data_IF_059515956058
#
_entry.id   IF_059515956058
#
_cell.length_a   1.000
_cell.length_b   1.000
_cell.length_c   1.000
_cell.angle_alpha   90.00
_cell.angle_beta   90.00
_cell.angle_gamma   90.00
#
_symmetry.space_group_name_H-M   'P 1'
#
loop_
_entity.id
_entity.type
_entity.pdbx_description
1 polymer ?
#
# COMPACT_ATOMS: atom_id res chain seq x y z
N UNK A 1 -33.39 24.91 0.90
CA UNK A 1 -32.02 23.58 0.81
C UNK A 1 -32.82 22.27 0.54
N UNK A 2 -32.59 22.02 -0.38
CA UNK A 2 -32.79 21.08 -1.46
C UNK A 2 -32.92 19.62 -0.72
N UNK A 3 -34.31 18.63 -1.02
CA UNK A 3 -34.30 17.04 -0.65
C UNK A 3 -32.50 16.48 -1.25
N UNK A 4 -32.11 16.80 -2.26
CA UNK A 4 -30.88 16.01 -2.63
C UNK A 4 -30.07 16.65 -1.93
N UNK A 5 -29.64 17.48 -1.16
CA UNK A 5 -28.23 18.54 -1.04
C UNK A 5 -27.69 16.94 -0.06
N UNK A 6 -27.90 15.79 0.80
CA UNK A 6 -26.84 14.85 1.30
C UNK A 6 -25.88 14.23 0.12
N UNK A 7 -26.43 14.48 -1.27
CA UNK A 7 -25.84 13.70 -2.02
C UNK A 7 -24.42 15.18 -2.85
N UNK A 8 -24.48 16.39 -2.58
CA UNK A 8 -23.45 17.15 -3.36
C UNK A 8 -22.50 17.35 -2.94
N UNK A 9 -22.12 16.99 -2.34
CA UNK A 9 -20.05 16.83 -2.12
C UNK A 9 -19.75 15.41 -3.09
N UNK A 10 -20.58 14.29 -2.66
CA UNK A 10 -20.11 12.53 -2.98
C UNK A 10 -20.78 12.65 -4.87
N UNK A 11 -21.67 13.40 -5.07
CA UNK A 11 -22.54 13.40 -6.45
C UNK A 11 -22.80 14.29 -7.08
N UNK A 12 -21.97 15.56 -7.47
CA UNK A 12 -21.84 16.49 -7.33
C UNK A 12 -23.01 16.80 -8.98
N UNK A 13 -22.95 16.26 -9.91
CA UNK A 13 -23.36 16.15 -11.32
C UNK A 13 -25.00 15.67 -10.95
N UNK A 14 -24.88 14.68 -10.74
CA UNK A 14 -26.23 14.01 -9.77
C UNK A 14 -27.15 14.89 -9.27
N UNK A 15 -26.56 15.88 -8.25
CA UNK A 15 -27.45 16.85 -6.95
C UNK A 15 -27.59 17.88 -7.99
N UNK A 16 -26.84 18.21 -8.66
CA UNK A 16 -27.51 19.83 -9.93
C UNK A 16 -28.82 19.34 -10.62
N UNK A 17 -28.50 18.04 -11.37
CA UNK A 17 -29.68 17.72 -12.37
C UNK A 17 -31.08 17.16 -10.95
N UNK A 18 -30.63 16.60 -9.72
CA UNK A 18 -31.66 16.49 -8.97
C UNK A 18 -32.52 17.93 -8.13
N UNK A 19 -31.81 18.75 -7.55
CA UNK A 19 -31.94 19.93 -7.74
C UNK A 19 -32.39 20.73 -9.00
N UNK A 20 -32.50 20.74 -9.97
CA UNK A 20 -33.02 21.26 -10.89
C UNK A 20 -34.42 20.30 -11.52
N UNK A 21 -34.44 19.30 -11.26
CA UNK A 21 -35.72 18.36 -11.29
C UNK A 21 -36.92 19.23 -10.25
N UNK A 22 -36.40 19.12 -8.98
CA UNK A 22 -37.30 19.77 -7.48
C UNK A 22 -37.35 20.39 -7.59
N UNK A 23 -36.79 22.00 -8.49
CA UNK A 23 -37.28 23.40 -9.10
C UNK A 23 -38.41 23.16 -10.30
N UNK A 24 -38.67 22.33 -10.51
CA UNK A 24 -39.89 22.73 -12.23
C UNK A 24 -41.12 21.71 -11.67
N UNK A 25 -40.90 21.25 -10.31
CA UNK A 25 -41.88 20.24 -10.46
C UNK A 25 -43.10 20.64 -9.93
N UNK A 26 -43.58 22.65 -9.43
CA UNK A 26 -44.72 22.83 -9.39
C UNK A 26 -44.94 23.76 -10.98
N UNK A 27 -43.63 24.35 -11.43
CA UNK A 27 -43.97 24.86 -12.71
C UNK A 27 -44.01 24.36 -13.73
N UNK A 28 -42.89 23.49 -13.89
CA UNK A 28 -42.96 22.48 -15.55
C UNK A 28 -43.03 21.01 -15.10
N UNK A 29 -43.71 20.08 -14.82
CA UNK A 29 -44.03 18.82 -14.93
C UNK A 29 -43.35 18.31 -15.84
N UNK A 30 -42.65 18.69 -17.19
CA UNK A 30 -42.24 17.89 -17.95
C UNK A 30 -40.52 18.21 -18.19
N UNK A 31 -39.93 19.39 -17.49
CA UNK A 31 -39.15 19.66 -16.93
C UNK A 31 -38.43 19.00 -15.91
N UNK A 32 -39.57 18.89 -15.05
CA UNK A 32 -39.14 17.35 -13.82
C UNK A 32 -38.71 16.74 -13.72
N UNK A 33 -39.57 15.82 -14.67
CA UNK A 33 -39.39 14.22 -14.99
C UNK A 33 -38.35 14.41 -16.46
N UNK A 34 -38.01 15.04 -17.52
CA UNK A 34 -36.34 15.41 -17.99
C UNK A 34 -35.10 15.08 -16.95
N UNK A 35 -35.07 16.00 -15.79
CA UNK A 35 -33.84 16.28 -14.90
C UNK A 35 -33.91 15.25 -14.01
N UNK A 36 -34.69 14.82 -14.23
CA UNK A 36 -34.89 13.32 -13.19
C UNK A 36 -34.35 11.77 -13.87
N UNK A 37 -34.76 11.96 -15.00
CA UNK A 37 -33.85 11.12 -16.35
C UNK A 37 -32.86 11.55 -16.14
N UNK A 38 -32.34 12.25 -16.41
CA UNK A 38 -31.12 12.53 -16.60
C UNK A 38 -29.56 12.39 -15.36
N UNK A 39 -30.81 12.79 -13.96
CA UNK A 39 -30.10 12.35 -12.66
C UNK A 39 -29.52 10.72 -12.78
N UNK A 40 -30.70 9.87 -13.00
CA UNK A 40 -30.51 8.73 -13.23
C UNK A 40 -29.66 8.41 -14.22
N UNK A 41 -29.42 8.61 -15.27
CA UNK A 41 -28.51 8.72 -16.70
C UNK A 41 -26.70 8.63 -16.02
N UNK A 42 -26.69 9.85 -15.36
CA UNK A 42 -25.31 10.01 -14.59
C UNK A 42 -25.08 8.79 -13.27
N UNK A 43 -26.00 8.94 -12.71
CA UNK A 43 -26.20 7.75 -11.82
C UNK A 43 -25.90 6.36 -11.88
N UNK A 44 -26.77 6.16 -12.59
CA UNK A 44 -26.20 4.91 -13.29
C UNK A 44 -24.58 4.21 -14.05
N UNK A 45 -24.00 5.51 -14.85
CA UNK A 45 -22.87 5.63 -15.11
C UNK A 45 -21.93 5.28 -14.19
N UNK A 46 -22.23 6.17 -13.12
CA UNK A 46 -21.61 6.35 -11.89
C UNK A 46 -21.63 5.20 -10.96
N UNK A 47 -22.37 4.44 -11.00
CA UNK A 47 -22.46 3.09 -10.32
C UNK A 47 -22.08 2.04 -11.28
N UNK A 48 -22.09 1.96 -12.35
CA UNK A 48 -21.24 1.08 -13.35
C UNK A 48 -19.36 1.33 -12.99
N UNK A 49 -19.06 2.30 -12.94
CA UNK A 49 -17.71 2.90 -12.44
C UNK A 49 -17.47 1.97 -10.85
N UNK A 50 -18.18 2.40 -10.10
CA UNK A 50 -17.87 2.34 -8.77
C UNK A 50 -17.84 0.61 -8.66
N UNK A 51 -19.09 -0.18 -9.07
CA UNK A 51 -19.33 -1.57 -9.15
C UNK A 51 -18.43 -2.26 -9.75
N UNK A 52 -17.65 -1.71 -10.57
CA UNK A 52 -16.71 -2.05 -11.60
C UNK A 52 -17.03 -2.90 -12.52
N UNK A 53 -18.67 -3.10 -13.35
CA UNK A 53 -19.10 -3.79 -13.79
C UNK A 53 -19.11 -3.33 -15.03
N UNK A 54 -18.93 -4.08 -16.70
CA UNK A 54 -18.65 -4.60 -17.46
C UNK A 54 -19.76 -4.10 -18.57
N UNK A 55 -19.43 -2.57 -19.51
CA UNK A 55 -20.79 -1.92 -20.30
C UNK A 55 -21.04 -2.93 -21.31
N UNK A 56 -22.41 -3.12 -21.29
CA UNK A 56 -23.10 -3.81 -21.84
C UNK A 56 -23.26 -3.55 -23.36
N UNK A 57 -23.48 -4.52 -24.22
CA UNK A 57 -23.01 -4.33 -25.81
C UNK A 57 -24.17 -2.78 -26.40
N UNK A 58 -25.16 -2.65 -25.97
CA UNK A 58 -25.61 -1.59 -25.82
C UNK A 58 -25.16 -0.57 -25.30
N UNK A 59 -24.94 0.48 -25.45
CA UNK A 59 -24.39 1.25 -24.16
C UNK A 59 -25.33 2.94 -23.87
N UNK A 60 -26.67 2.39 -24.07
CA UNK A 60 -27.47 3.63 -23.61
C UNK A 60 -27.98 2.96 -22.03
N UNK A 61 -29.23 3.97 -21.37
CA UNK A 61 -29.34 3.78 -19.91
C UNK A 61 -30.92 2.88 -19.77
N UNK A 62 -31.21 2.35 -21.33
CA UNK A 62 -32.32 0.80 -20.80
C UNK A 62 -31.43 -0.39 -20.92
N UNK A 63 -30.20 -0.30 -21.31
CA UNK A 63 -29.53 -1.69 -21.35
C UNK A 63 -28.60 -2.00 -20.41
N UNK A 64 -28.47 -0.70 -19.88
CA UNK A 64 -27.43 -0.35 -18.20
C UNK A 64 -28.45 -0.89 -17.15
N UNK A 65 -29.39 -0.46 -17.36
CA UNK A 65 -30.79 -0.92 -16.13
C UNK A 65 -30.76 -2.31 -16.06
N UNK A 66 -30.81 -2.27 -17.40
CA UNK A 66 -31.45 -4.07 -17.30
C UNK A 66 -30.31 -5.46 -17.60
N UNK A 67 -29.42 -4.89 -17.65
CA UNK A 67 -28.10 -5.60 -17.59
C UNK A 67 -28.43 -6.67 -16.05
N UNK A 68 -28.38 -7.53 -16.26
CA UNK A 68 -28.19 -8.77 -15.41
C UNK A 68 -27.41 -8.72 -13.95
N UNK A 69 -25.74 -7.75 -14.24
CA UNK A 69 -25.14 -8.47 -13.39
C UNK A 69 -25.47 -6.43 -12.74
N UNK A 70 -26.14 -5.68 -13.03
CA UNK A 70 -26.53 -4.66 -12.78
C UNK A 70 -27.50 -4.83 -11.36
N UNK A 71 -28.67 -5.40 -12.45
CA UNK A 71 -29.61 -5.71 -11.47
C UNK A 71 -29.57 -6.96 -10.21
N UNK A 72 -28.16 -7.74 -10.10
CA UNK A 72 -27.84 -8.27 -9.49
C UNK A 72 -27.23 -7.43 -7.59
N UNK A 73 -26.89 -6.02 -8.07
CA UNK A 73 -26.15 -5.76 -7.47
C UNK A 73 -27.07 -4.78 -7.21
N UNK A 74 -28.51 -3.96 -7.40
CA UNK A 74 -29.23 -3.34 -7.15
C UNK A 74 -30.30 -3.37 -6.84
N UNK A 75 -30.88 -5.25 -7.37
CA UNK A 75 -32.01 -5.41 -6.99
C UNK A 75 -33.10 -4.81 -7.86
N UNK A 76 -34.61 -6.41 -7.89
CA UNK A 76 -35.34 -5.82 -8.48
C UNK A 76 -36.21 -4.63 -8.65
N UNK A 77 -36.49 -3.94 -6.91
CA UNK A 77 -37.13 -2.82 -6.86
C UNK A 77 -36.27 -1.48 -7.68
N UNK A 78 -35.23 -1.61 -7.19
CA UNK A 78 -34.22 -0.42 -7.63
C UNK A 78 -34.66 -0.35 -8.92
N UNK A 79 -34.35 -1.20 -9.76
CA UNK A 79 -34.56 -1.37 -11.25
C UNK A 79 -35.77 -0.94 -11.99
N UNK A 80 -36.43 -1.67 -11.12
CA UNK A 80 -37.79 -1.28 -11.23
C UNK A 80 -38.47 0.46 -11.73
N UNK A 81 -38.06 0.81 -10.36
CA UNK A 81 -37.82 2.39 -10.15
C UNK A 81 -36.98 3.07 -11.22
N UNK A 82 -35.88 2.97 -11.56
CA UNK A 82 -34.85 3.50 -12.64
C UNK A 82 -35.69 2.93 -14.11
N UNK A 83 -36.52 2.02 -14.46
CA UNK A 83 -36.90 1.97 -15.66
C UNK A 83 -38.11 3.03 -15.47
N UNK A 84 -39.00 2.84 -14.42
CA UNK A 84 -40.19 3.87 -14.40
C UNK A 84 -39.70 5.93 -14.39
N UNK A 85 -38.43 6.12 -13.72
CA UNK A 85 -37.77 7.52 -14.33
C UNK A 85 -37.57 7.65 -15.74
N UNK A 86 -36.44 6.41 -16.18
CA UNK A 86 -36.41 6.32 -17.66
C UNK A 86 -37.27 6.38 -18.38
N UNK A 87 -38.88 5.82 -18.46
CA UNK A 87 -39.50 5.80 -19.64
C UNK A 87 -40.37 7.09 -19.39
N UNK A 88 -40.64 7.73 -18.15
CA UNK A 88 -41.26 9.20 -17.73
C UNK A 88 -40.52 10.03 -18.14
N UNK A 89 -39.41 10.04 -18.33
CA UNK A 89 -38.64 10.89 -18.53
C UNK A 89 -38.72 11.19 -20.21
N UNK A 90 -38.68 10.15 -20.77
CA UNK A 90 -38.44 9.94 -22.41
C UNK A 90 -39.42 10.67 -22.74
N UNK A 91 -40.55 10.09 -22.22
CA UNK A 91 -42.25 11.08 -23.10
C UNK A 91 -42.16 12.20 -22.68
N UNK A 92 -41.37 13.14 -21.49
CA UNK A 92 -41.29 14.53 -21.12
C UNK A 92 -40.48 15.24 -22.56
N UNK A 93 -39.58 14.07 -22.91
CA UNK A 93 -38.57 14.66 -24.11
C UNK A 93 -38.97 14.83 -25.06
N UNK A 94 -39.84 14.02 -25.58
CA UNK A 94 -40.09 13.02 -26.96
C UNK A 94 -41.05 13.11 -27.12
N UNK A 95 -41.96 13.03 -26.63
CA UNK A 95 -43.59 12.52 -26.83
C UNK A 95 -45.06 13.76 -27.08
N UNK A 96 -44.36 14.91 -26.49
CA UNK A 96 -44.89 16.21 -26.26
C UNK A 96 -46.63 15.68 -25.85
N UNK A 97 -46.60 14.61 -25.28
CA UNK A 97 -47.63 14.82 -23.99
C UNK A 97 -47.50 15.16 -22.66
N UNK A 98 -49.03 16.22 -22.62
CA UNK A 98 -48.90 16.66 -21.24
C UNK A 98 -48.51 15.48 -19.74
N UNK A 99 -47.23 15.64 -19.10
CA UNK A 99 -47.20 15.11 -17.92
C UNK A 99 -47.96 15.53 -17.02
N UNK A 100 -48.77 14.68 -16.13
CA UNK A 100 -49.84 15.23 -15.20
C UNK A 100 -48.92 15.35 -13.83
N UNK A 101 -49.29 16.74 -13.46
CA UNK A 101 -48.17 17.53 -11.93
C UNK A 101 -48.29 15.85 -10.83
N UNK A 102 -48.98 14.93 -10.56
CA UNK A 102 -48.87 14.16 -9.65
C UNK A 102 -48.02 12.75 -10.24
N UNK A 103 -47.97 13.26 -11.55
CA UNK A 103 -46.36 12.02 -11.84
C UNK A 103 -45.75 12.34 -11.94
N UNK A 104 -45.26 13.74 -12.13
CA UNK A 104 -43.81 14.41 -11.59
C UNK A 104 -43.56 14.00 -10.36
N UNK A 105 -44.27 14.74 -9.51
CA UNK A 105 -44.35 14.73 -7.74
C UNK A 105 -44.01 12.87 -7.47
N UNK A 106 -44.55 12.18 -7.98
CA UNK A 106 -44.21 10.46 -7.62
C UNK A 106 -43.04 9.81 -8.78
N UNK A 107 -42.35 10.31 -9.53
CA UNK A 107 -41.34 10.36 -10.38
C UNK A 107 -39.88 11.07 -9.45
N UNK A 108 -40.30 11.80 -8.62
CA UNK A 108 -39.26 12.73 -7.99
C UNK A 108 -39.48 12.08 -6.82
N UNK A 109 -40.50 11.55 -6.31
CA UNK A 109 -40.35 10.51 -4.53
C UNK A 109 -39.59 9.20 -5.28
N UNK A 110 -39.71 8.70 -6.39
CA UNK A 110 -38.75 7.52 -6.63
C UNK A 110 -37.21 8.02 -7.06
N UNK A 111 -36.97 9.08 -8.02
CA UNK A 111 -35.58 9.53 -7.67
C UNK A 111 -34.68 9.60 -6.54
N UNK A 112 -35.36 10.43 -5.19
CA UNK A 112 -35.27 10.54 -4.04
C UNK A 112 -35.17 8.97 -3.79
N UNK A 113 -35.67 7.70 -3.86
CA UNK A 113 -35.28 6.87 -3.09
C UNK A 113 -34.23 6.21 -3.88
N UNK A 114 -34.07 6.43 -5.32
CA UNK A 114 -32.52 5.73 -6.14
C UNK A 114 -31.75 6.23 -5.25
N UNK A 115 -31.48 7.77 -5.36
CA UNK A 115 -30.31 8.46 -5.31
C UNK A 115 -30.22 8.18 -3.19
N UNK A 116 -31.25 7.98 -2.56
CA UNK A 116 -30.80 7.45 -1.19
C UNK A 116 -30.27 5.99 -1.08
N UNK A 117 -30.64 5.13 -2.02
CA UNK A 117 -29.60 4.22 -2.37
C UNK A 117 -28.87 3.97 -2.24
N UNK A 118 -28.42 4.43 -3.44
CA UNK A 118 -27.03 5.13 -4.25
C UNK A 118 -26.19 5.35 -2.89
N UNK A 119 -26.51 6.47 -2.46
CA UNK A 119 -25.48 7.18 -1.79
C UNK A 119 -25.16 6.45 -0.12
N UNK A 120 -26.37 6.06 0.15
CA UNK A 120 -25.81 4.89 1.36
C UNK A 120 -25.54 3.72 0.79
N UNK A 121 -25.38 2.95 0.03
CA UNK A 121 -24.53 2.03 -0.44
C UNK A 121 -22.99 1.96 -1.57
N UNK A 122 -23.09 3.20 -2.25
CA UNK A 122 -21.98 2.93 -2.83
C UNK A 122 -21.14 4.41 -2.67
N UNK A 123 -21.51 5.11 -1.20
CA UNK A 123 -20.49 6.49 -1.41
C UNK A 123 -19.24 5.99 -0.47
N UNK A 124 -19.25 6.80 0.24
CA UNK A 124 -17.86 7.49 0.74
C UNK A 124 -18.82 7.52 2.51
N UNK A 125 -19.25 8.25 2.50
CA UNK A 125 -19.85 8.95 4.19
C UNK A 125 -21.78 8.23 3.41
N UNK A 126 -21.96 6.88 3.99
CA UNK A 126 -22.67 6.20 4.23
C UNK A 126 -23.99 7.30 5.69
N UNK A 127 -23.68 7.38 6.32
CA UNK A 127 -24.28 7.62 7.85
C UNK A 127 -24.53 9.28 7.34
N UNK A 128 -24.01 9.78 6.65
CA UNK A 128 -24.99 11.08 6.11
C UNK A 128 -26.19 11.11 5.54
N UNK A 129 -26.54 10.26 4.76
CA UNK A 129 -27.34 9.73 3.77
C UNK A 129 -29.19 9.40 4.56
N UNK A 130 -30.10 10.34 4.56
CA UNK A 130 -31.16 10.27 5.05
C UNK A 130 -32.47 9.37 5.01
N UNK A 131 -31.82 8.17 5.37
CA UNK A 131 -32.08 6.62 5.12
C UNK A 131 -33.53 6.63 5.59
N UNK A 132 -34.34 7.56 6.32
CA UNK A 132 -35.93 7.27 7.22
C UNK A 132 -36.74 8.76 6.89
N UNK A 133 -36.11 9.68 5.90
CA UNK A 133 -36.65 11.07 5.08
C UNK A 133 -37.13 10.37 4.34
N UNK A 134 -38.69 11.15 3.95
CA UNK A 134 -39.38 10.98 2.39
C UNK A 134 -39.18 12.16 2.12
N UNK A 135 -39.27 12.31 0.50
CA UNK A 135 -39.07 13.23 -0.46
C UNK A 135 -40.38 14.47 0.00
N UNK A 136 -39.61 15.84 0.21
CA UNK A 136 -40.61 16.70 0.79
C UNK A 136 -40.92 17.40 -0.67
N UNK A 137 -42.42 17.54 -1.24
CA UNK A 137 -43.17 18.53 -2.07
C UNK A 137 -43.05 20.05 -1.71
N UNK A 138 -42.95 20.45 -0.40
CA UNK A 138 -42.46 21.65 -0.07
C UNK A 138 -41.28 22.38 -0.10
N UNK A 139 -40.51 21.61 -0.52
CA UNK A 139 -39.35 22.52 -0.52
C UNK A 139 -38.80 23.49 -1.52
N UNK A 140 -38.68 24.59 -1.43
CA UNK A 140 -38.83 25.35 -3.03
C UNK A 140 -37.28 25.56 -3.29
N UNK A 141 -37.40 25.77 -4.45
CA UNK A 141 -36.72 26.70 -5.50
C UNK A 141 -38.16 26.64 -6.72
N UNK A 142 -38.34 27.82 -7.32
CA UNK A 142 -39.83 27.46 -8.34
C UNK A 142 -38.42 28.47 -9.77
N UNK A 143 -38.22 27.46 -10.52
CA UNK A 143 -37.61 27.84 -11.95
C UNK A 143 -38.55 28.35 -12.88
N UNK A 144 -38.77 29.85 -13.84
CA UNK A 144 -39.58 29.69 -14.75
C UNK A 144 -39.56 28.60 -15.70
N UNK A 145 -40.72 27.88 -16.58
CA UNK A 145 -41.23 27.05 -16.88
C UNK A 145 -40.52 26.86 -18.20
N UNK A 146 -39.90 26.31 -19.16
CA UNK A 146 -39.34 25.63 -19.85
C UNK A 146 -39.97 25.53 -21.10
N UNK A 147 -40.05 26.36 -21.96
CA UNK A 147 -40.55 26.04 -23.37
C UNK A 147 -40.11 24.79 -24.08
N UNK A 148 -41.21 23.72 -24.91
CA UNK A 148 -41.34 22.47 -25.57
C UNK A 148 -39.44 22.70 -25.81
N UNK A 149 -39.70 24.09 -27.03
CA UNK A 149 -38.32 23.81 -27.93
C UNK A 149 -37.18 23.75 -27.26
N UNK A 150 -37.10 24.76 -25.70
CA UNK A 150 -35.67 24.45 -24.94
C UNK A 150 -35.31 23.49 -24.38
N UNK A 151 -36.37 23.04 -23.98
CA UNK A 151 -36.29 21.13 -23.07
C UNK A 151 -36.02 20.37 -24.62
N UNK A 152 -35.65 20.33 -25.55
CA UNK A 152 -35.90 19.62 -26.91
C UNK A 152 -34.49 20.01 -27.41
N UNK A 153 -33.93 21.17 -27.28
CA UNK A 153 -32.80 21.50 -27.43
C UNK A 153 -31.71 21.54 -26.34
N UNK A 154 -31.93 21.23 -25.24
CA UNK A 154 -31.50 20.97 -24.20
C UNK A 154 -30.90 19.13 -23.95
N UNK A 155 -31.79 18.44 -24.50
CA UNK A 155 -31.94 17.40 -24.64
C UNK A 155 -30.74 16.84 -26.16
N UNK A 156 -31.08 17.93 -26.68
CA UNK A 156 -29.66 17.71 -28.06
C UNK A 156 -28.86 17.48 -27.62
N UNK A 157 -28.50 18.79 -26.32
CA UNK A 157 -26.76 19.57 -25.87
C UNK A 157 -26.28 17.96 -25.55
N UNK A 158 -27.35 17.69 -24.73
CA UNK A 158 -26.40 16.50 -23.57
C UNK A 158 -26.43 15.36 -24.41
N UNK A 159 -27.20 14.71 -25.30
CA UNK A 159 -26.74 13.84 -26.10
C UNK A 159 -25.57 13.90 -27.09
N UNK A 160 -25.25 14.71 -27.52
CA UNK A 160 -24.10 15.36 -28.24
C UNK A 160 -23.07 15.38 -27.43
N UNK A 161 -23.03 15.83 -25.92
CA UNK A 161 -21.81 16.16 -24.56
C UNK A 161 -21.74 14.37 -24.42
N UNK A 162 -22.46 13.40 -23.98
CA UNK A 162 -22.76 12.35 -23.48
C UNK A 162 -22.19 11.53 -25.15
N UNK A 163 -22.00 11.54 -25.76
CA UNK A 163 -21.09 11.38 -27.38
C UNK A 163 -20.39 11.62 -27.80
N UNK A 164 -19.53 13.31 -27.35
CA UNK A 164 -18.09 13.58 -27.52
C UNK A 164 -17.92 12.44 -26.18
N UNK A 165 -17.86 12.69 -24.96
CA UNK A 165 -17.31 12.28 -24.07
C UNK A 165 -16.98 10.36 -24.33
N UNK A 166 -18.25 9.88 -24.51
CA UNK A 166 -17.83 8.19 -24.67
C UNK A 166 -16.93 8.16 -26.05
N UNK A 167 -16.92 8.96 -26.83
CA UNK A 167 -15.65 8.70 -28.02
C UNK A 167 -14.60 9.26 -27.45
N UNK A 168 -14.44 10.07 -26.57
CA UNK A 168 -13.04 10.25 -26.21
C UNK A 168 -12.55 9.00 -24.90
N UNK A 169 -13.17 9.03 -24.27
CA UNK A 169 -13.04 7.62 -23.48
C UNK A 169 -12.54 6.33 -24.09
N UNK A 170 -13.23 5.94 -25.45
CA UNK A 170 -12.77 4.36 -26.42
C UNK A 170 -11.76 5.40 -26.95
N UNK A 171 -11.36 6.60 -27.34
CA UNK A 171 -10.12 6.63 -28.16
C UNK A 171 -8.98 6.39 -26.40
N UNK A 172 -8.74 6.73 -25.93
CA UNK A 172 -8.18 6.98 -24.48
C UNK A 172 -7.91 5.46 -23.79
N UNK A 173 -8.47 4.08 -24.46
CA UNK A 173 -8.35 2.91 -23.96
C UNK A 173 -8.23 2.37 -24.84
N UNK A 174 -8.29 2.89 -25.93
CA UNK A 174 -7.28 2.49 -27.10
C UNK A 174 -6.10 2.79 -27.39
N UNK A 175 -6.24 3.67 -26.71
CA UNK A 175 -4.34 4.41 -26.59
C UNK A 175 -3.59 3.32 -25.55
N UNK A 176 -4.00 3.29 -24.45
CA UNK A 176 -3.74 2.75 -23.11
C UNK A 176 -3.79 0.86 -23.61
N UNK A 177 -4.52 0.59 -24.79
CA UNK A 177 -4.18 -0.64 -24.97
C UNK A 177 -2.96 -0.83 -26.04
N UNK A 178 -2.49 0.04 -26.93
CA UNK A 178 -1.58 -0.06 -27.72
C UNK A 178 -0.39 0.20 -27.05
N UNK A 179 -0.28 1.03 -26.16
CA UNK A 179 0.86 1.31 -24.97
C UNK A 179 1.25 -0.31 -24.33
N UNK A 180 0.15 -0.98 -23.94
CA UNK A 180 0.42 -2.19 -23.42
C UNK A 180 0.57 -3.47 -24.48
N UNK A 181 0.59 -3.51 -25.51
CA UNK A 181 1.30 -3.75 -26.56
C UNK A 181 2.31 -3.41 -27.06
N UNK A 182 2.61 -2.15 -26.97
CA UNK A 182 4.00 -1.98 -27.37
C UNK A 182 5.45 -2.43 -25.89
N UNK A 183 4.61 -2.05 -24.98
CA UNK A 183 5.73 -2.62 -23.56
C UNK A 183 5.79 -3.90 -23.65
N UNK A 184 4.53 -4.70 -23.89
CA UNK A 184 4.95 -6.32 -23.87
C UNK A 184 5.83 -6.99 -25.11
N UNK A 185 5.81 -6.32 -25.88
CA UNK A 185 7.11 -6.31 -27.24
C UNK A 185 8.26 -6.11 -26.81
N UNK A 186 8.03 -4.76 -26.19
CA UNK A 186 9.40 -4.52 -26.03
C UNK A 186 10.22 -5.01 -24.91
N UNK A 187 9.20 -5.58 -23.79
CA UNK A 187 9.96 -6.66 -22.84
C UNK A 187 10.50 -7.74 -23.52
N UNK A 188 9.19 -8.56 -24.27
CA UNK A 188 10.09 -9.93 -25.24
C UNK A 188 11.18 -9.40 -25.97
N UNK A 189 11.63 -7.78 -26.55
CA UNK A 189 12.69 -7.72 -27.30
C UNK A 189 14.07 -8.07 -26.11
N UNK A 190 13.71 -7.11 -25.47
CA UNK A 190 14.57 -6.83 -24.22
C UNK A 190 15.15 -8.45 -23.71
N UNK A 191 14.23 -9.61 -23.37
CA UNK A 191 14.64 -10.73 -23.19
C UNK A 191 15.16 -11.61 -23.80
N UNK A 192 14.85 -11.82 -24.76
CA UNK A 192 15.71 -11.93 -26.24
C UNK A 192 17.39 -11.74 -26.42
N UNK A 193 17.15 -10.02 -26.44
CA UNK A 193 18.68 -9.55 -26.42
C UNK A 193 19.63 -9.93 -25.24
N UNK A 194 18.80 -9.96 -23.82
CA UNK A 194 19.86 -9.88 -22.69
C UNK A 194 20.25 -11.83 -22.98
N UNK A 195 19.03 -13.19 -23.23
CA UNK A 195 19.69 -14.40 -23.56
C UNK A 195 20.64 -14.29 -24.61
N UNK A 196 20.83 -13.49 -25.27
CA UNK A 196 21.36 -13.38 -27.00
C UNK A 196 22.72 -12.81 -26.14
N UNK A 197 23.06 -11.62 -25.37
CA UNK A 197 23.86 -10.93 -25.13
C UNK A 197 25.03 -12.03 -24.06
N UNK A 198 25.03 -12.64 -24.04
CA UNK A 198 26.39 -13.77 -23.13
C UNK A 198 27.84 -12.84 -23.20
N UNK A 199 28.07 -11.56 -23.81
CA UNK A 199 29.02 -10.72 -23.57
C UNK A 199 29.01 -10.21 -22.02
N UNK A 200 30.05 -10.56 -21.15
CA UNK A 200 30.06 -9.77 -19.91
C UNK A 200 30.13 -8.27 -20.30
N UNK A 201 29.62 -7.20 -20.16
CA UNK A 201 29.57 -5.60 -19.73
C UNK A 201 31.05 -5.68 -19.26
N UNK A 202 32.12 -5.04 -20.48
CA UNK A 202 33.37 -4.81 -20.72
C UNK A 202 33.56 -3.40 -20.28
N UNK A 203 32.52 -2.83 -19.54
CA UNK A 203 32.63 -1.16 -18.93
C UNK A 203 33.48 -1.60 -18.01
N UNK A 204 35.05 -0.57 -17.61
CA UNK A 204 35.39 -0.75 -16.69
C UNK A 204 34.83 0.11 -15.61
N UNK A 205 33.52 -0.49 -14.66
CA UNK A 205 33.45 -0.23 -13.28
C UNK A 205 34.38 -0.89 -12.46
N UNK A 206 36.01 -0.15 -11.78
CA UNK A 206 36.58 -0.87 -11.39
C UNK A 206 35.96 -0.91 -9.78
N UNK A 207 36.74 -1.74 -9.10
CA UNK A 207 36.44 -2.37 -7.61
C UNK A 207 36.88 -1.34 -6.92
N UNK A 208 38.20 -0.86 -7.30
CA UNK A 208 38.53 0.19 -6.55
C UNK A 208 38.19 1.27 -6.39
N UNK A 209 37.12 2.01 -7.42
CA UNK A 209 35.99 3.29 -7.51
C UNK A 209 35.43 2.73 -6.84
N UNK A 210 34.59 1.55 -7.14
CA UNK A 210 33.56 0.93 -6.19
C UNK A 210 33.77 1.54 -4.61
N UNK A 211 34.98 0.80 -4.09
CA UNK A 211 35.51 0.91 -2.79
C UNK A 211 35.40 2.41 -2.58
N UNK A 212 36.19 3.43 -3.07
CA UNK A 212 36.57 4.78 -2.71
C UNK A 212 35.49 5.73 -3.00
N UNK A 213 34.70 5.37 -3.59
CA UNK A 213 33.69 6.36 -4.22
C UNK A 213 32.22 6.43 -3.73
N UNK A 214 32.48 5.30 -2.90
CA UNK A 214 30.68 4.38 -2.57
C UNK A 214 30.92 3.50 -0.84
N UNK A 215 31.91 2.64 -1.08
CA UNK A 215 31.81 1.62 0.33
C UNK A 215 32.46 2.79 1.43
N UNK A 216 33.43 3.35 1.06
CA UNK A 216 34.31 4.48 1.92
C UNK A 216 33.66 5.53 2.74
N UNK A 217 32.58 6.22 1.52
CA UNK A 217 31.98 7.43 2.24
C UNK A 217 30.96 6.59 3.31
N UNK A 218 30.11 5.45 2.75
CA UNK A 218 29.28 4.58 3.66
C UNK A 218 29.81 4.52 5.26
N UNK A 219 30.90 3.92 4.74
CA UNK A 219 31.92 3.74 6.33
C UNK A 219 32.04 4.65 6.88
N UNK A 220 32.86 5.75 6.53
CA UNK A 220 32.59 7.27 6.92
C UNK A 220 31.64 7.19 7.76
N UNK A 221 30.28 7.35 7.13
CA UNK A 221 28.53 7.86 7.67
C UNK A 221 28.83 7.00 8.88
N UNK A 222 28.92 5.84 8.65
CA UNK A 222 29.02 4.97 10.41
C UNK A 222 29.92 4.74 11.04
N UNK A 223 30.67 6.07 10.99
CA UNK A 223 32.03 6.49 12.03
C UNK A 223 33.49 5.86 11.42
N UNK A 224 33.47 5.14 10.53
CA UNK A 224 34.81 4.28 10.52
C UNK A 224 35.51 5.43 9.58
N UNK A 225 36.64 5.77 9.99
CA UNK A 225 37.43 6.70 9.45
C UNK A 225 38.85 6.36 8.27
N UNK A 226 38.71 4.82 8.38
CA UNK A 226 39.64 4.11 7.37
C UNK A 226 41.11 4.68 7.95
N UNK A 227 41.83 4.93 8.85
CA UNK A 227 42.97 5.74 8.80
C UNK A 227 44.25 4.92 8.81
N UNK A 228 44.14 3.83 9.17
CA UNK A 228 45.56 2.93 9.64
C UNK A 228 45.65 2.11 8.37
N UNK A 229 46.65 1.92 8.07
CA UNK A 229 46.97 0.59 6.80
C UNK A 229 46.22 -0.12 6.99
N UNK A 230 46.18 -1.32 8.14
CA UNK A 230 45.77 -2.29 8.48
C UNK A 230 44.09 -1.72 8.54
N UNK A 231 43.48 -1.17 8.28
CA UNK A 231 41.86 -1.38 7.85
C UNK A 231 41.34 -1.17 6.51
N UNK A 232 42.19 -1.30 5.21
CA UNK A 232 42.35 -2.09 4.04
C UNK A 232 43.15 -2.73 3.99
N UNK A 233 42.58 -3.50 3.10
CA UNK A 233 43.78 -4.85 2.30
C UNK A 233 44.48 -5.85 3.57
N UNK A 234 43.74 -5.65 4.15
CA UNK A 234 44.50 -6.35 5.36
C UNK A 234 44.87 -7.76 4.89
N UNK A 235 46.27 -8.19 4.88
CA UNK A 235 46.77 -9.66 5.12
C UNK A 235 46.42 -10.70 5.94
N UNK A 236 45.61 -11.29 5.24
CA UNK A 236 44.88 -12.93 6.25
C UNK A 236 46.23 -14.39 5.66
N UNK A 237 45.95 -15.36 7.06
CA UNK A 237 46.86 -16.12 6.14
C UNK A 237 45.98 -17.51 6.64
N UNK A 238 45.90 -18.48 5.82
CA UNK A 238 45.34 -20.00 6.20
C UNK A 238 43.92 -19.95 5.11
N UNK A 239 44.39 -19.38 4.16
CA UNK A 239 43.64 -18.86 2.89
C UNK A 239 43.26 -20.75 2.15
N UNK A 240 42.24 -20.66 1.75
CA UNK A 240 42.03 -22.23 1.09
C UNK A 240 42.22 -21.95 -0.43
N UNK A 241 43.79 -21.41 -0.88
CA UNK A 241 43.80 -21.17 -1.83
C UNK A 241 45.67 -21.92 -2.18
N UNK A 242 46.30 -21.87 -3.24
CA UNK A 242 47.86 -22.37 -3.23
C UNK A 242 48.75 -21.38 -2.79
N UNK A 243 48.45 -20.47 -2.26
CA UNK A 243 49.34 -19.66 -1.47
C UNK A 243 48.96 -19.39 -0.36
N UNK A 244 47.99 -19.69 0.28
CA UNK A 244 47.98 -19.66 1.78
C UNK A 244 47.54 -18.35 2.13
N UNK A 245 47.02 -17.47 1.44
CA UNK A 245 47.33 -16.14 1.72
C UNK A 245 45.94 -15.55 1.10
N UNK A 246 45.55 -14.33 1.55
CA UNK A 246 44.51 -13.88 1.36
C UNK A 246 44.40 -12.18 1.85
N UNK A 247 43.60 -10.91 1.33
CA UNK A 247 43.67 -9.95 1.52
C UNK A 247 42.19 -9.36 1.56
N UNK A 248 41.91 -9.59 3.01
CA UNK A 248 40.35 -8.88 3.19
C UNK A 248 40.65 -7.23 3.03
N UNK A 249 39.34 -6.54 1.91
CA UNK A 249 39.31 -5.32 1.84
C UNK A 249 39.34 -4.52 2.91
N UNK A 250 38.32 -4.76 3.83
CA UNK A 250 38.14 -3.74 4.89
C UNK A 250 38.51 -4.81 6.33
N UNK A 251 39.18 -4.24 7.39
CA UNK A 251 38.83 -4.83 8.62
C UNK A 251 38.09 -3.81 9.45
N UNK A 252 37.09 -3.48 10.25
CA UNK A 252 36.34 -2.70 10.60
C UNK A 252 36.88 -3.30 13.05
N UNK A 253 37.90 -2.52 12.76
CA UNK A 253 38.27 -2.78 14.38
C UNK A 253 37.68 -2.05 15.52
N UNK A 254 37.26 -3.04 16.94
CA UNK A 254 37.57 -2.51 17.76
C UNK A 254 37.81 -1.41 18.16
N UNK A 255 37.70 -0.73 19.57
CA UNK A 255 38.98 0.11 20.29
C UNK A 255 39.92 -1.39 21.07
N UNK A 256 39.08 -2.15 21.53
CA UNK A 256 40.27 -3.03 21.82
C UNK A 256 41.51 -3.98 20.73
N UNK A 257 41.30 -3.10 19.73
CA UNK A 257 42.33 -3.79 18.47
C UNK A 257 41.73 -5.20 17.86
N UNK A 258 40.92 -5.43 18.56
CA UNK A 258 40.02 -6.73 18.12
C UNK A 258 39.37 -6.69 16.70
N UNK A 259 38.77 -7.69 15.58
CA UNK A 259 38.20 -7.32 14.61
C UNK A 259 36.77 -7.65 14.73
N UNK A 260 36.18 -6.84 14.48
CA UNK A 260 34.44 -6.18 14.95
C UNK A 260 33.80 -6.59 13.66
N UNK A 261 33.99 -6.27 12.51
CA UNK A 261 33.70 -7.14 11.51
C UNK A 261 34.42 -7.03 10.11
N UNK A 262 34.45 -7.47 8.82
CA UNK A 262 34.91 -7.61 7.80
C UNK A 262 34.09 -7.19 6.72
N UNK A 263 34.91 -6.26 5.52
CA UNK A 263 33.23 -5.89 4.40
C UNK A 263 34.21 -6.31 3.20
N UNK A 264 33.81 -7.07 2.64
CA UNK A 264 33.92 -7.80 1.35
C UNK A 264 33.45 -7.20 0.36
N UNK A 265 34.53 -6.94 -0.62
CA UNK A 265 33.84 -5.81 -1.46
C UNK A 265 33.49 -6.49 -3.01
N UNK A 266 32.71 -6.17 -3.86
CA UNK A 266 32.60 -6.43 -5.21
C UNK A 266 32.10 -5.07 -6.08
N UNK A 267 32.42 -5.37 -6.95
CA UNK A 267 32.22 -4.55 -8.26
C UNK A 267 30.64 -4.11 -8.11
N UNK A 268 30.41 -2.76 -8.61
CA UNK A 268 28.77 -2.70 -8.80
C UNK A 268 28.18 -3.25 -9.58
N UNK A 269 28.54 -4.08 -10.66
CA UNK A 269 27.53 -4.43 -11.84
C UNK A 269 27.87 -5.72 -11.39
N UNK A 270 28.26 -6.86 -10.07
CA UNK A 270 28.54 -7.99 -9.62
C UNK A 270 27.43 -7.78 -8.57
N UNK A 271 26.57 -9.37 -8.13
CA UNK A 271 25.72 -9.37 -6.89
C UNK A 271 26.85 -9.44 -5.79
N UNK A 272 26.35 -8.59 -4.64
CA UNK A 272 27.27 -8.75 -3.43
C UNK A 272 27.46 -10.33 -2.91
N UNK A 273 26.37 -10.63 -3.19
CA UNK A 273 26.25 -12.77 -2.40
C UNK A 273 27.48 -12.96 -3.03
N UNK A 274 27.88 -13.07 -4.22
CA UNK A 274 29.39 -13.59 -4.89
C UNK A 274 30.42 -14.03 -3.39
N UNK A 275 30.54 -12.58 -3.35
CA UNK A 275 31.47 -12.22 -1.77
C UNK A 275 31.20 -13.20 -0.78
N UNK A 276 30.02 -13.49 -0.40
CA UNK A 276 29.82 -14.44 0.61
C UNK A 276 30.74 -15.21 1.45
N UNK A 277 31.07 -16.28 0.17
CA UNK A 277 31.94 -17.55 0.83
C UNK A 277 33.02 -16.61 1.27
N UNK A 278 33.76 -15.72 0.40
CA UNK A 278 35.21 -15.08 0.94
C UNK A 278 35.27 -14.49 2.16
N UNK A 279 33.86 -13.71 2.37
CA UNK A 279 33.82 -13.28 3.50
C UNK A 279 34.23 -13.92 4.60
N UNK A 280 33.34 -15.44 4.61
CA UNK A 280 33.50 -16.10 5.60
C UNK A 280 34.88 -16.68 5.52
N UNK A 281 35.70 -16.80 4.38
CA UNK A 281 36.79 -17.41 4.97
C UNK A 281 37.90 -16.59 5.59
N UNK A 282 37.95 -15.15 5.03
CA UNK A 282 38.16 -14.07 5.77
C UNK A 282 37.92 -13.83 7.32
N UNK A 283 36.90 -14.22 7.29
CA UNK A 283 36.12 -14.42 9.28
C UNK A 283 36.82 -15.32 9.51
N UNK A 284 37.18 -16.56 9.08
CA UNK A 284 37.52 -17.60 9.57
C UNK A 284 39.20 -17.52 10.15
N UNK A 285 39.85 -16.57 9.00
CA UNK A 285 41.36 -16.39 9.12
C UNK A 285 41.19 -15.84 10.65
N UNK A 286 40.92 -14.45 10.43
CA UNK A 286 40.91 -13.34 11.21
C UNK A 286 40.39 -14.32 12.79
N UNK A 287 39.63 -14.95 13.01
CA UNK A 287 38.75 -16.00 13.62
C UNK A 287 40.47 -16.50 14.76
N UNK A 288 41.35 -16.99 13.65
CA UNK A 288 42.20 -17.75 13.99
C UNK A 288 43.44 -17.15 14.44
N UNK A 289 43.49 -15.66 14.12
CA UNK A 289 44.89 -15.11 14.59
C UNK A 289 44.52 -14.52 15.41
N UNK A 290 43.26 -13.67 15.64
CA UNK A 290 42.67 -12.43 16.88
C UNK A 290 41.69 -13.49 17.99
N UNK A 291 41.38 -14.45 18.07
CA UNK A 291 40.07 -15.38 18.61
C UNK A 291 39.00 -14.93 18.68
N UNK A 292 38.63 -13.98 17.88
CA UNK A 292 37.20 -13.35 17.82
C UNK A 292 36.60 -13.65 16.40
N UNK A 293 35.56 -13.97 16.38
CA UNK A 293 35.06 -13.53 15.06
C UNK A 293 34.15 -12.63 14.43
N UNK A 294 34.57 -12.05 13.81
CA UNK A 294 34.46 -10.89 13.20
C UNK A 294 32.73 -11.13 12.33
N UNK A 295 32.04 -10.03 12.49
CA UNK A 295 30.41 -10.25 11.84
C UNK A 295 30.89 -9.80 10.04
N UNK A 296 30.29 -10.58 9.21
CA UNK A 296 30.51 -10.31 7.79
C UNK A 296 29.61 -9.50 7.12
N UNK A 297 30.20 -8.15 6.49
CA UNK A 297 29.52 -8.02 5.58
C UNK A 297 30.32 -7.82 4.15
N UNK A 298 29.01 -7.99 3.31
CA UNK A 298 29.65 -8.09 1.78
C UNK A 298 29.02 -6.88 0.57
N UNK A 299 29.28 -6.22 -0.25
CA UNK A 299 28.72 -4.85 -0.56
C UNK A 299 29.04 -4.87 -2.06
N UNK A 300 28.40 -4.39 -3.16
CA UNK A 300 28.64 -3.43 -3.77
C UNK A 300 28.71 -2.55 -4.11
N UNK A 301 28.58 -1.89 -2.80
CA UNK A 301 28.49 -0.07 -2.76
C UNK A 301 26.87 0.16 -3.07
N UNK A 302 26.09 -0.34 -4.06
CA UNK A 302 24.24 -0.25 -3.36
C UNK A 302 23.87 -1.37 -3.08
N UNK A 303 23.95 -2.71 -2.96
CA UNK A 303 23.15 -3.36 -1.79
C UNK A 303 24.68 -4.02 -0.98
N UNK A 304 23.39 -3.93 0.21
CA UNK A 304 24.61 -4.49 1.63
C UNK A 304 24.10 -5.00 1.81
N UNK A 305 25.00 -6.89 2.67
CA UNK A 305 24.33 -7.70 3.49
C UNK A 305 25.14 -7.99 4.83
N UNK A 306 24.33 -8.15 5.83
CA UNK A 306 25.07 -9.00 7.13
C UNK A 306 24.93 -9.76 7.54
N UNK A 307 26.32 -10.73 8.10
CA UNK A 307 25.74 -12.23 8.21
C UNK A 307 27.07 -12.36 9.71
N UNK A 308 25.96 -12.55 10.49
CA UNK A 308 26.16 -12.89 11.65
C UNK A 308 26.33 -14.63 12.26
N UNK A 309 27.72 -15.27 11.81
CA UNK A 309 27.33 -16.94 11.52
C UNK A 309 27.77 -17.33 12.85
N UNK A 310 28.17 -16.88 13.99
CA UNK A 310 28.49 -17.23 15.33
C UNK A 310 27.12 -16.42 16.39
N UNK A 311 26.50 -15.73 15.92
CA UNK A 311 25.61 -15.84 16.71
C UNK A 311 24.78 -17.47 17.49
N UNK A 312 24.23 -17.15 18.43
CA UNK A 312 23.65 -18.08 19.40
C UNK A 312 24.64 -19.69 19.41
N UNK A 313 25.60 -19.26 20.05
CA UNK A 313 27.36 -20.20 20.23
C UNK A 313 27.38 -20.97 18.69
N UNK A 314 27.28 -20.54 17.94
CA UNK A 314 27.60 -20.68 16.46
C UNK A 314 26.87 -21.53 15.55
N UNK A 315 25.35 -21.68 15.54
CA UNK A 315 24.73 -22.29 15.04
C UNK A 315 24.77 -20.87 13.81
N UNK A 316 24.32 -19.28 14.39
CA UNK A 316 24.18 -18.34 13.37
C UNK A 316 23.37 -18.18 13.22
N UNK A 317 22.71 -16.69 12.37
CA UNK A 317 21.95 -15.78 11.84
C UNK A 317 21.79 -16.50 10.47
N UNK A 318 21.05 -16.47 9.50
CA UNK A 318 21.06 -16.33 8.33
C UNK A 318 21.61 -15.20 7.65
N UNK A 319 22.39 -14.46 6.55
CA UNK A 319 22.43 -13.25 6.06
C UNK A 319 21.31 -12.74 5.78
N UNK A 320 21.23 -11.49 5.31
CA UNK A 320 20.09 -10.61 5.34
C UNK A 320 20.91 -9.20 4.77
N UNK A 321 19.97 -8.57 4.11
CA UNK A 321 19.93 -7.18 3.39
C UNK A 321 20.21 -5.86 4.51
N UNK A 322 20.83 -4.99 4.20
CA UNK A 322 20.98 -3.71 5.29
C UNK A 322 20.88 -2.76 4.79
N UNK A 323 20.50 -1.55 4.97
CA UNK A 323 20.52 -0.25 4.27
C UNK A 323 22.21 0.77 4.24
N UNK A 324 22.60 0.07 5.27
CA UNK A 324 24.27 1.03 5.95
C UNK A 324 24.93 -0.15 6.84
N UNK A 325 26.15 0.45 7.07
CA UNK A 325 27.12 -0.12 8.22
C UNK A 325 26.49 0.25 9.31
N UNK A 326 27.27 -0.67 10.00
CA UNK A 326 26.65 -0.60 11.70
C UNK A 326 28.06 0.18 12.29
N UNK A 327 27.60 1.29 12.92
CA UNK A 327 28.45 1.58 14.18
C UNK A 327 29.43 0.88 14.94
N UNK A 328 30.60 1.24 15.22
CA UNK A 328 31.59 0.34 16.16
C UNK A 328 30.90 -0.14 17.50
N UNK A 329 29.95 0.69 18.15
CA UNK A 329 29.21 0.33 19.65
C UNK A 329 27.78 -0.49 18.85
N UNK A 330 27.52 -0.51 17.95
CA UNK A 330 26.39 -1.52 17.48
C UNK A 330 27.27 -2.91 17.42
N UNK A 331 28.18 -3.06 16.45
CA UNK A 331 28.97 -4.02 16.31
C UNK A 331 29.62 -4.38 17.92
N UNK A 332 30.27 -3.65 18.48
CA UNK A 332 31.08 -4.05 19.81
C UNK A 332 29.20 -4.92 20.53
N UNK A 333 28.74 -4.21 20.52
CA UNK A 333 27.47 -4.56 20.78
C UNK A 333 26.58 -5.73 20.59
N UNK A 334 26.87 -6.13 18.90
CA UNK A 334 26.62 -7.18 18.34
C UNK A 334 27.18 -8.48 18.80
N UNK A 335 28.22 -8.34 19.21
CA UNK A 335 29.83 -9.29 19.94
C UNK A 335 29.28 -9.58 20.83
N UNK A 336 29.15 -8.86 22.06
CA UNK A 336 29.14 -9.15 23.28
C UNK A 336 27.69 -9.90 23.33
N UNK A 337 26.51 -9.68 22.47
CA UNK A 337 25.56 -10.41 23.22
C UNK A 337 25.72 -11.90 22.45
N UNK A 338 26.65 -12.02 21.26
CA UNK A 338 26.76 -13.60 21.39
C UNK A 338 26.52 -14.50 22.81
N UNK A 339 27.26 -13.93 24.05
CA UNK A 339 27.90 -14.28 25.07
C UNK A 339 26.01 -13.99 26.44
N UNK A 340 25.97 -12.79 26.30
CA UNK A 340 25.24 -12.16 27.38
C UNK A 340 23.96 -11.95 27.21
N UNK A 341 23.22 -12.79 25.43
CA UNK A 341 21.79 -12.62 25.58
C UNK A 341 21.33 -13.68 26.29
N UNK A 342 20.41 -14.07 26.77
CA UNK A 342 19.64 -15.24 27.81
C UNK A 342 18.31 -15.47 26.87
N UNK A 343 18.10 -17.28 26.69
CA UNK A 343 16.76 -17.46 26.45
C UNK A 343 15.92 -17.27 26.67
N UNK A 344 14.76 -16.98 25.80
CA UNK A 344 13.75 -16.11 26.19
C UNK A 344 12.72 -17.15 26.18
N UNK A 345 12.15 -18.14 25.82
CA UNK A 345 11.22 -19.68 25.90
C UNK A 345 11.36 -19.66 27.37
N UNK A 346 12.27 -19.45 28.15
CA UNK A 346 12.59 -20.29 29.68
C UNK A 346 12.05 -18.52 30.23
N UNK A 347 12.20 -17.41 29.87
CA UNK A 347 12.25 -16.25 31.15
C UNK A 347 11.30 -16.01 31.58
N UNK A 348 11.30 -15.53 32.57
CA UNK A 348 10.11 -15.06 33.38
C UNK A 348 9.46 -14.18 32.82
N UNK A 349 8.12 -13.83 32.78
CA UNK A 349 7.16 -13.02 32.21
C UNK A 349 6.46 -11.80 33.60
N UNK A 350 6.73 -10.66 33.47
CA UNK A 350 6.52 -10.16 34.95
C UNK A 350 4.56 -10.19 34.96
N UNK A 351 4.17 -10.98 35.92
CA UNK A 351 2.81 -11.11 36.24
C UNK A 351 2.17 -9.98 36.69
N UNK A 352 3.04 -9.15 37.15
CA UNK A 352 2.07 -7.79 37.00
C UNK A 352 1.72 -6.76 36.55
N UNK A 353 2.23 -7.08 35.19
CA UNK A 353 2.53 -6.37 33.67
C UNK A 353 1.14 -7.17 32.57
N UNK A 354 1.42 -8.70 32.58
CA UNK A 354 0.37 -9.38 32.53
C UNK A 354 -0.24 -10.47 32.97
N UNK A 355 -1.80 -9.98 33.43
CA UNK A 355 -2.36 -10.58 34.97
C UNK A 355 -3.28 -12.08 33.47
N UNK A 356 -3.20 -12.11 32.57
CA UNK A 356 -4.10 -12.87 32.29
C UNK A 356 -3.31 -14.32 31.17
N UNK A 357 -3.63 -15.22 31.55
CA UNK A 357 -2.71 -16.47 31.02
C UNK A 357 -2.36 -16.42 29.13
N UNK A 358 -3.00 -15.74 28.69
CA UNK A 358 -3.27 -15.57 27.02
C UNK A 358 -2.08 -15.14 26.97
N UNK A 359 -1.91 -13.56 27.66
CA UNK A 359 -0.43 -12.81 27.33
C UNK A 359 0.66 -13.33 27.34
N UNK A 360 0.78 -14.76 28.76
CA UNK A 360 1.72 -14.90 28.92
C UNK A 360 2.29 -16.37 28.17
N UNK A 361 0.93 -16.82 27.39
CA UNK A 361 1.19 -17.98 25.96
C UNK A 361 1.85 -16.96 25.09
N UNK A 362 1.11 -16.07 24.19
CA UNK A 362 1.90 -15.02 23.54
C UNK A 362 3.22 -14.44 23.65
N UNK A 363 3.64 -14.36 24.47
CA UNK A 363 4.77 -13.56 24.81
C UNK A 363 5.95 -14.91 24.83
N UNK A 364 5.46 -16.63 25.43
CA UNK A 364 6.28 -17.29 25.30
C UNK A 364 6.01 -18.13 24.04
N UNK A 365 5.39 -17.91 23.16
CA UNK A 365 4.99 -18.30 21.61
C UNK A 365 6.53 -17.25 20.90
N UNK A 366 6.12 -16.16 21.43
CA UNK A 366 7.20 -14.69 20.27
C UNK A 366 8.30 -15.64 20.66
N UNK A 367 9.14 -15.45 22.13
CA UNK A 367 10.15 -15.86 22.69
C UNK A 367 10.52 -17.19 21.89
N UNK A 368 10.10 -18.70 21.69
CA UNK A 368 10.52 -19.58 21.25
C UNK A 368 10.66 -19.26 19.88
N UNK A 369 9.91 -18.33 18.91
CA UNK A 369 10.25 -18.45 17.88
C UNK A 369 11.62 -17.65 17.32
N UNK A 370 11.94 -16.69 18.60
CA UNK A 370 12.87 -16.05 18.41
C UNK A 370 14.36 -16.05 18.51
N UNK A 371 13.89 -17.80 19.76
CA UNK A 371 15.41 -18.20 20.20
C UNK A 371 15.59 -19.18 18.77
N UNK A 372 14.51 -19.35 17.86
CA UNK A 372 14.71 -20.37 16.71
C UNK A 372 15.23 -19.29 15.92
N UNK A 373 16.03 -18.38 15.90
CA UNK A 373 16.53 -17.23 14.87
C UNK A 373 15.60 -16.65 13.95
N UNK A 374 13.94 -16.57 14.00
CA UNK A 374 13.30 -16.04 13.54
C UNK A 374 13.11 -14.27 13.93
N UNK A 375 13.42 -13.70 13.31
CA UNK A 375 13.22 -12.45 13.52
C UNK A 375 11.85 -11.32 13.36
N UNK A 376 11.02 -11.54 12.76
CA UNK A 376 9.35 -11.53 12.84
C UNK A 376 8.24 -12.26 13.65
N UNK A 377 7.50 -12.01 14.22
CA UNK A 377 6.53 -12.13 15.04
C UNK A 377 5.36 -11.42 14.64
N UNK A 378 3.88 -12.13 14.17
CA UNK A 378 2.82 -11.54 13.86
C UNK A 378 1.83 -12.28 15.20
N UNK A 379 0.94 -11.51 15.90
CA UNK A 379 0.41 -11.72 17.26
C UNK A 379 -1.54 -10.86 16.70
N UNK A 380 -2.29 -11.94 16.71
CA UNK A 380 -3.28 -11.85 16.18
C UNK A 380 -4.50 -11.74 17.81
N UNK A 381 -4.71 -10.12 18.50
CA UNK A 381 -5.22 -10.48 19.52
C UNK A 381 -6.63 -9.20 18.89
N UNK A 382 -8.14 -9.65 19.84
CA UNK A 382 -9.30 -9.29 19.45
C UNK A 382 -8.92 -7.57 20.10
N UNK A 383 -9.55 -6.44 20.17
CA UNK A 383 -9.78 -5.67 20.61
C UNK A 383 -10.05 -5.29 21.85
N UNK A 384 -9.63 -5.17 23.20
CA UNK A 384 -10.01 -5.11 24.84
C UNK A 384 -9.10 -6.35 25.11
N UNK A 385 -8.19 -7.21 24.20
CA UNK A 385 -7.37 -8.12 25.01
C UNK A 385 -6.37 -7.70 25.76
N UNK A 386 -6.03 -6.40 25.76
CA UNK A 386 -5.05 -5.98 26.56
C UNK A 386 -3.48 -6.03 25.54
N UNK A 387 -3.56 -5.96 23.85
CA UNK A 387 -2.81 -5.74 23.30
C UNK A 387 -1.12 -5.19 23.77
N UNK A 388 -1.03 -3.66 24.44
CA UNK A 388 -0.69 -2.75 25.08
C UNK A 388 0.10 -3.15 26.12
N UNK A 389 -0.66 -4.16 27.19
CA UNK A 389 0.54 -4.73 28.21
C UNK A 389 0.93 -6.21 27.78
N UNK A 390 0.70 -6.84 26.73
CA UNK A 390 1.55 -7.64 26.25
C UNK A 390 2.97 -7.60 25.52
N UNK A 391 2.38 -6.23 24.73
CA UNK A 391 3.90 -5.88 24.21
C UNK A 391 5.11 -5.10 25.13
N UNK A 392 4.42 -4.19 26.14
CA UNK A 392 4.98 -3.78 27.03
C UNK A 392 5.95 -4.78 28.24
N UNK A 393 5.23 -5.97 28.80
CA UNK A 393 5.55 -7.11 29.30
C UNK A 393 6.57 -8.23 27.90
N UNK A 394 6.39 -7.75 27.16
CA UNK A 394 7.72 -8.69 25.91
C UNK A 394 8.59 -7.57 25.68
N UNK A 395 8.49 -6.28 25.56
CA UNK A 395 9.76 -5.44 25.71
C UNK A 395 10.71 -5.64 26.86
N UNK A 396 9.54 -5.66 28.07
CA UNK A 396 10.48 -5.88 29.63
C UNK A 396 11.03 -7.13 29.42
N UNK A 397 10.66 -8.17 28.71
CA UNK A 397 11.22 -9.80 29.05
C UNK A 397 13.00 -9.48 28.08
N UNK A 398 12.10 -9.01 26.83
CA UNK A 398 13.59 -8.66 25.87
C UNK A 398 14.58 -8.19 26.34
N UNK A 399 14.40 -7.17 26.79
CA UNK A 399 15.44 -6.30 27.47
C UNK A 399 16.10 -6.65 28.76
N UNK A 400 15.52 -7.07 29.49
CA UNK A 400 16.45 -7.96 30.95
C UNK A 400 16.83 -9.04 30.68
N UNK A 401 16.75 -9.82 29.36
CA UNK A 401 17.67 -11.00 28.51
C UNK A 401 18.76 -10.42 27.69
N UNK A 402 18.56 -9.12 27.22
CA UNK A 402 19.55 -8.68 26.63
C UNK A 402 19.58 -8.64 24.98
N UNK A 403 18.24 -8.24 24.43
CA UNK A 403 18.24 -8.94 22.96
C UNK A 403 17.42 -7.51 22.30
N UNK A 404 16.98 -6.97 22.88
CA UNK A 404 17.00 -5.20 22.85
C UNK A 404 17.46 -4.06 23.95
N UNK A 405 17.94 -2.90 23.26
CA UNK A 405 18.62 -1.77 23.81
C UNK A 405 17.57 -1.01 23.57
N UNK A 406 16.81 -0.54 22.39
CA UNK A 406 16.15 0.58 22.04
C UNK A 406 14.59 -0.39 21.58
N UNK A 407 13.89 0.13 21.71
CA UNK A 407 12.52 0.10 20.97
C UNK A 407 11.59 0.67 20.28
N UNK A 408 11.31 1.14 19.12
CA UNK A 408 10.30 1.52 18.47
C UNK A 408 9.02 1.77 18.59
N UNK A 409 8.01 1.48 19.02
CA UNK A 409 6.59 1.37 19.35
C UNK A 409 5.38 2.51 18.24
N UNK A 410 5.20 1.90 17.42
CA UNK A 410 4.11 2.11 16.10
C UNK A 410 2.56 2.42 16.20
N UNK A 411 1.79 3.29 16.40
CA UNK A 411 0.51 3.41 16.59
C UNK A 411 -0.20 4.30 15.45
N UNK A 412 -1.53 4.32 15.26
CA UNK A 412 -1.45 4.69 14.20
C UNK A 412 -2.33 6.69 14.40
N UNK A 413 -2.96 6.35 15.74
CA UNK A 413 -3.08 7.56 16.27
C UNK A 413 -2.61 8.23 17.35
N UNK A 414 -2.24 9.48 17.86
CA UNK A 414 -1.65 9.87 18.49
C UNK A 414 -2.07 10.00 19.75
N UNK A 415 -3.01 9.90 19.77
CA UNK A 415 -4.09 9.23 21.27
C UNK A 415 -3.47 7.95 22.02
N UNK A 416 -3.22 7.11 21.08
CA UNK A 416 -3.03 5.45 21.19
C UNK A 416 -1.54 5.42 21.60
N UNK A 417 -0.56 6.63 20.52
CA UNK A 417 0.86 6.77 21.39
C UNK A 417 1.24 7.05 23.10
N UNK A 418 0.12 8.42 23.62
CA UNK A 418 0.33 8.66 24.49
C UNK A 418 -0.32 8.10 25.98
N UNK A 419 -1.55 6.75 25.27
CA UNK A 419 -2.05 5.52 25.98
C UNK A 419 -0.96 4.97 26.44
N UNK A 420 -0.22 4.72 25.25
CA UNK A 420 1.33 3.72 25.63
C UNK A 420 2.15 4.15 26.33
N UNK A 421 2.57 5.27 26.39
CA UNK A 421 3.64 6.31 26.94
C UNK A 421 3.27 6.61 28.42
N UNK A 422 1.57 6.51 28.61
CA UNK A 422 1.52 6.60 30.04
C UNK A 422 1.19 5.41 30.83
N UNK A 423 1.57 4.47 30.20
CA UNK A 423 0.68 2.94 30.56
C UNK A 423 1.53 1.92 31.61
#
# INVERSE_FOLDING_TARGET
>A
MSNFDFVKTSLPAVHADCVRAESYLSSDPAAACFYSRRAVEQLVGHLYDVMGLRAPYQNDLAARINDAAFKAKVGTGIAQKLNLIRRVGNTAAHEGRPIQPQTALQLLRELFHVVVFAAYRYSADPQSVPTSKQFDPAVPAKLAPLSRHELAQLATKFKAQDEAHAKELAERDDLAAAKDAEIAALKAQIAVAQAANTKPDDHDYSEADTRRLIIDVLLAEAGWLLGDERDREYPVTGMPNNLGKGFVDYVLWGADGLPLAIVEAKRTTKSPQVGQQQGKLYADCLEAEFGRRPVIFYSNGYQHWIWDDAAFTGSGYAPRDIQGFYTRDELELMIQRRLTRLPLAGAQVDGSIVERYYQTRAIKAIGAAFDKRERDALLVMATGAGKTRTVIALVDQLMKANWVKRVLFLADRTALVNQAVNA
#
